data_IF_745919544485
#
_entry.id   IF_745919544485
#
_cell.length_a   1.000
_cell.length_b   1.000
_cell.length_c   1.000
_cell.angle_alpha   90.00
_cell.angle_beta   90.00
_cell.angle_gamma   90.00
#
_symmetry.space_group_name_H-M   'P 1'
#
loop_
_entity.id
_entity.type
_entity.pdbx_description
1 polymer ?
#
# COMPACT_ATOMS: atom_id res chain seq x y z
N UNK A 1 -21.46 6.96 17.08
CA UNK A 1 -20.86 7.99 17.14
C UNK A 1 -20.78 8.53 15.62
N UNK A 2 -21.41 9.48 15.41
CA UNK A 2 -21.77 9.97 14.10
C UNK A 2 -20.32 10.78 13.06
N UNK A 3 -19.18 10.39 13.94
CA UNK A 3 -18.08 11.05 13.33
C UNK A 3 -17.37 10.81 12.13
N UNK A 4 -17.43 11.28 11.26
CA UNK A 4 -17.10 10.79 10.16
C UNK A 4 -15.73 11.12 10.13
N UNK A 5 -14.79 10.36 9.66
CA UNK A 5 -13.06 10.55 10.08
C UNK A 5 -12.98 11.90 8.20
N UNK A 6 -13.92 11.70 7.41
CA UNK A 6 -13.70 12.48 6.42
C UNK A 6 -13.80 13.91 6.31
N UNK A 7 -13.22 14.40 4.55
CA UNK A 7 -12.91 15.83 4.73
C UNK A 7 -14.35 17.00 5.37
N UNK A 8 -14.07 17.74 6.48
CA UNK A 8 -15.56 18.34 6.86
C UNK A 8 -16.34 18.53 5.81
N UNK A 9 -15.70 19.55 4.64
CA UNK A 9 -16.12 19.86 3.32
C UNK A 9 -17.30 19.06 2.96
N UNK A 10 -16.81 17.51 1.88
CA UNK A 10 -17.45 16.42 1.52
C UNK A 10 -18.71 15.80 2.83
N UNK A 11 -18.61 15.69 4.20
CA UNK A 11 -19.60 15.71 4.91
C UNK A 11 -20.58 16.53 4.78
N UNK A 12 -20.05 17.88 5.36
CA UNK A 12 -21.48 18.68 5.06
C UNK A 12 -22.06 18.94 3.39
N UNK A 13 -21.96 18.44 2.38
CA UNK A 13 -22.35 18.23 0.96
C UNK A 13 -23.01 16.81 1.00
N UNK A 14 -22.84 15.62 1.63
CA UNK A 14 -23.38 14.24 1.91
C UNK A 14 -24.58 15.00 3.02
N UNK A 15 -24.37 15.79 4.17
CA UNK A 15 -25.72 15.62 4.70
C UNK A 15 -26.49 16.76 4.60
N UNK A 16 -26.19 17.75 3.47
CA UNK A 16 -27.12 18.61 2.45
C UNK A 16 -28.13 18.16 1.35
N UNK A 17 -27.89 16.64 1.01
CA UNK A 17 -27.96 15.68 0.46
C UNK A 17 -29.16 14.30 0.82
N UNK A 18 -29.05 14.60 2.24
CA UNK A 18 -29.83 14.13 3.16
C UNK A 18 -31.31 14.78 3.44
N UNK A 19 -30.29 16.17 4.18
CA UNK A 19 -31.66 16.76 4.32
C UNK A 19 -32.61 17.40 2.77
N UNK A 20 -31.81 17.33 2.25
CA UNK A 20 -32.80 17.60 0.50
C UNK A 20 -33.27 15.82 0.57
N UNK A 21 -33.22 15.42 1.27
CA UNK A 21 -34.39 13.72 0.86
C UNK A 21 -33.95 12.97 -0.52
N UNK A 22 -32.31 13.75 -1.06
CA UNK A 22 -31.77 13.23 -2.17
C UNK A 22 -30.94 12.09 -2.00
N UNK A 23 -30.96 11.70 -0.49
CA UNK A 23 -29.85 10.51 0.02
C UNK A 23 -30.26 10.26 1.16
N UNK A 24 -30.04 8.94 1.06
CA UNK A 24 -29.90 8.20 2.71
C UNK A 24 -29.62 7.63 3.07
N UNK A 25 -29.00 8.14 4.03
CA UNK A 25 -28.15 8.05 5.35
C UNK A 25 -28.43 7.15 6.39
N UNK A 26 -28.10 5.70 6.23
CA UNK A 26 -28.41 4.40 7.39
C UNK A 26 -26.84 4.09 7.49
N UNK A 27 -26.65 4.50 9.40
CA UNK A 27 -25.66 3.91 10.38
C UNK A 27 -26.05 2.72 10.71
N UNK A 28 -25.32 1.68 10.32
CA UNK A 28 -24.93 0.67 10.51
C UNK A 28 -24.22 -0.61 10.37
N UNK A 29 -24.41 -2.23 9.87
CA UNK A 29 -23.43 -3.00 9.18
C UNK A 29 -24.22 -3.24 8.28
N UNK A 30 -24.11 -3.73 6.64
CA UNK A 30 -24.58 -4.83 5.86
C UNK A 30 -23.76 -6.16 6.62
N UNK A 31 -25.25 -7.02 6.30
CA UNK A 31 -24.51 -8.75 7.45
C UNK A 31 -25.45 -9.23 5.86
N UNK A 32 -25.96 -8.78 5.00
CA UNK A 32 -26.60 -9.98 4.31
C UNK A 32 -26.65 -9.01 2.75
N UNK A 33 -26.68 -10.03 1.80
CA UNK A 33 -26.93 -9.15 0.52
C UNK A 33 -27.88 -10.24 -0.46
N UNK A 34 -29.06 -9.73 -1.29
CA UNK A 34 -30.03 -10.16 -1.73
C UNK A 34 -30.28 -9.88 -2.79
N UNK A 35 -30.29 -11.53 -3.96
CA UNK A 35 -30.07 -11.12 -5.48
C UNK A 35 -30.44 -12.19 -5.91
N UNK A 36 -30.47 -12.70 -7.49
CA UNK A 36 -30.18 -14.00 -7.95
C UNK A 36 -29.57 -13.71 -9.32
N UNK A 37 -28.55 -14.42 -9.82
CA UNK A 37 -27.80 -14.35 -10.46
C UNK A 37 -26.57 -13.33 -10.64
N UNK A 38 -26.54 -13.51 -9.85
CA UNK A 38 -25.23 -11.96 -9.56
C UNK A 38 -25.67 -10.17 -9.78
N UNK A 39 -26.78 -10.18 -9.70
CA UNK A 39 -27.58 -8.80 -9.83
C UNK A 39 -28.71 -9.07 -8.08
N UNK A 40 -27.95 -7.76 -7.69
CA UNK A 40 -28.07 -7.25 -6.51
C UNK A 40 -29.88 -6.80 -6.85
N UNK A 41 -30.64 -7.42 -5.39
CA UNK A 41 -31.61 -6.63 -5.08
C UNK A 41 -32.15 -5.82 -4.12
N UNK A 42 -31.25 -6.23 -2.86
CA UNK A 42 -31.12 -5.49 -1.58
C UNK A 42 -29.96 -6.15 -0.55
N UNK A 43 -29.33 -4.90 0.01
CA UNK A 43 -28.43 -4.88 1.16
C UNK A 43 -29.98 -5.27 2.55
N UNK A 44 -29.36 -5.87 3.38
CA UNK A 44 -29.83 -6.29 4.86
C UNK A 44 -28.47 -5.72 5.47
N UNK A 45 -29.35 -4.96 6.26
CA UNK A 45 -28.28 -3.38 7.30
C UNK A 45 -28.60 -3.95 8.60
N UNK A 46 -27.65 -4.12 9.57
CA UNK A 46 -27.82 -4.09 11.45
C UNK A 46 -27.79 -3.03 11.28
N UNK A 47 -28.86 -2.41 12.14
CA UNK A 47 -28.55 -1.09 13.16
C UNK A 47 -28.09 -1.33 14.67
N UNK A 48 -27.42 -0.01 14.63
CA UNK A 48 -26.71 -0.03 16.41
C UNK A 48 -27.95 -0.33 17.47
N UNK A 49 -29.08 -0.62 17.06
CA UNK A 49 -30.23 -1.15 18.36
C UNK A 49 -30.20 -2.33 17.77
N UNK A 50 -29.16 -2.98 16.79
CA UNK A 50 -29.83 -4.86 16.61
C UNK A 50 -30.79 -4.65 15.72
N UNK A 51 -31.75 -3.73 15.30
CA UNK A 51 -32.40 -4.39 14.31
C UNK A 51 -32.00 -4.44 12.93
N UNK A 52 -32.54 -4.85 12.14
CA UNK A 52 -32.42 -5.08 10.92
C UNK A 52 -33.64 -4.59 10.00
N UNK A 53 -32.92 -3.73 8.84
CA UNK A 53 -33.91 -3.45 7.54
C UNK A 53 -33.01 -3.74 6.64
N UNK A 54 -34.02 -3.68 5.44
CA UNK A 54 -33.44 -3.54 3.71
C UNK A 54 -33.23 -2.42 3.50
N UNK A 55 -32.05 -2.07 2.39
CA UNK A 55 -32.10 -1.47 1.37
C UNK A 55 -32.16 -1.47 0.38
N UNK A 56 -33.33 -1.46 -0.80
CA UNK A 56 -33.53 -1.47 -2.04
C UNK A 56 -32.06 -0.93 -3.01
N UNK A 57 -31.60 -2.18 -3.68
CA UNK A 57 -30.30 -1.84 -4.27
C UNK A 57 -29.74 -2.33 -5.52
N UNK A 58 -29.46 -2.03 -6.46
CA UNK A 58 -28.72 -3.16 -7.58
C UNK A 58 -27.26 -2.29 -7.51
N UNK A 59 -26.33 -2.05 -6.61
CA UNK A 59 -24.82 -2.04 -7.04
C UNK A 59 -25.00 -1.57 -5.25
N UNK A 60 -23.66 -2.44 -5.22
CA UNK A 60 -23.14 -2.04 -3.42
C UNK A 60 -21.51 -1.64 -4.09
N UNK A 61 -21.07 -0.39 -3.75
CA UNK A 61 -19.67 0.11 -3.23
C UNK A 61 -18.97 0.14 -2.09
N UNK A 62 -18.12 -1.08 -2.03
CA UNK A 62 -17.61 -1.01 -0.48
C UNK A 62 -16.51 -0.05 -0.50
N UNK A 63 -16.81 1.16 0.70
CA UNK A 63 -14.82 1.93 0.71
C UNK A 63 -14.43 2.05 1.49
N UNK A 64 -14.41 0.49 2.11
CA UNK A 64 -13.76 0.08 3.17
C UNK A 64 -12.13 0.42 3.90
N UNK A 65 -11.73 1.47 2.41
CA UNK A 65 -10.44 1.45 2.53
C UNK A 65 -9.26 0.21 1.94
N UNK A 66 -7.94 0.24 2.16
CA UNK A 66 -7.14 -0.98 1.75
C UNK A 66 -6.37 -1.57 2.52
N UNK A 67 -6.13 -2.77 1.99
CA UNK A 67 -5.71 -3.71 3.04
C UNK A 67 -4.71 -4.23 2.01
N UNK A 68 -3.14 -4.98 3.03
CA UNK A 68 -2.04 -4.82 2.44
C UNK A 68 -2.03 -6.67 2.24
N UNK A 69 -2.00 -7.24 1.26
CA UNK A 69 -1.56 -8.78 1.24
C UNK A 69 -0.24 -8.74 0.09
N UNK A 70 0.33 -9.86 0.54
CA UNK A 70 1.73 -9.98 0.17
C UNK A 70 1.35 -9.96 -1.74
N UNK A 71 0.17 -10.40 -1.92
CA UNK A 71 -0.19 -10.47 -3.63
C UNK A 71 0.97 -10.97 -4.43
N UNK A 72 1.47 -10.81 -5.80
CA UNK A 72 2.20 -11.79 -6.51
C UNK A 72 3.43 -11.92 -6.24
N UNK A 73 3.97 -11.53 -5.21
CA UNK A 73 5.02 -11.55 -4.59
C UNK A 73 5.45 -13.19 -3.94
N UNK A 74 4.51 -13.56 -3.80
CA UNK A 74 4.21 -15.53 -3.24
C UNK A 74 4.23 -16.19 -4.44
N UNK A 75 4.06 -15.52 -5.58
CA UNK A 75 3.99 -17.01 -6.46
C UNK A 75 5.31 -16.39 -7.64
N UNK A 76 6.23 -15.63 -7.25
CA UNK A 76 7.86 -15.01 -8.12
C UNK A 76 9.03 -16.41 -7.52
N UNK A 77 8.16 -17.28 -6.86
CA UNK A 77 9.15 -18.46 -6.84
C UNK A 77 10.59 -18.22 -5.64
N UNK A 78 10.69 -17.21 -5.30
CA UNK A 78 11.36 -16.49 -3.99
C UNK A 78 11.26 -17.03 -2.84
N UNK A 79 12.73 -17.33 -1.84
CA UNK A 79 12.42 -17.44 -0.62
C UNK A 79 12.14 -17.30 0.42
N UNK A 80 11.01 -17.19 0.91
CA UNK A 80 9.92 -16.57 2.10
C UNK A 80 10.05 -17.39 3.42
N UNK A 81 10.63 -16.63 3.88
CA UNK A 81 10.66 -16.38 5.50
C UNK A 81 9.45 -15.91 5.98
N UNK A 82 8.54 -16.40 6.64
CA UNK A 82 7.08 -15.58 6.98
C UNK A 82 6.44 -14.26 6.17
N UNK A 83 6.46 -14.95 5.13
CA UNK A 83 5.88 -13.77 4.19
C UNK A 83 6.72 -12.21 4.09
N UNK A 84 7.77 -12.46 4.45
CA UNK A 84 9.38 -11.55 3.86
C UNK A 84 10.07 -12.22 2.96
N UNK A 85 11.52 -11.42 2.69
CA UNK A 85 12.35 -11.78 1.89
C UNK A 85 13.56 -11.77 2.16
N UNK A 86 14.40 -12.77 2.86
CA UNK A 86 15.53 -12.76 3.40
C UNK A 86 16.56 -12.07 2.33
N UNK A 87 17.25 -11.67 2.79
CA UNK A 87 18.65 -10.77 1.62
C UNK A 87 20.03 -10.59 2.70
N UNK A 88 20.92 -10.40 2.01
CA UNK A 88 22.16 -9.94 2.29
C UNK A 88 22.09 -8.80 3.06
N UNK A 89 23.06 -8.48 3.98
CA UNK A 89 23.26 -6.88 4.65
C UNK A 89 24.30 -6.37 4.22
N UNK A 90 25.11 -6.45 3.23
CA UNK A 90 25.86 -5.56 2.28
C UNK A 90 25.60 -5.44 0.81
N UNK A 91 24.49 -5.67 0.31
CA UNK A 91 23.65 -5.30 -0.83
C UNK A 91 22.16 -5.26 -0.47
N UNK A 92 21.65 -6.47 0.34
CA UNK A 92 20.46 -6.68 0.27
C UNK A 92 19.73 -7.56 -0.95
N UNK A 93 20.41 -8.10 -1.28
CA UNK A 93 20.25 -9.16 -2.31
C UNK A 93 19.33 -10.68 -2.21
N UNK A 94 18.42 -10.77 -2.25
CA UNK A 94 17.87 -12.26 -2.36
C UNK A 94 18.70 -13.54 -2.27
N UNK A 95 18.21 -14.64 -1.92
CA UNK A 95 18.83 -15.64 -2.98
C UNK A 95 18.84 -15.83 -4.64
N UNK A 96 17.80 -14.74 -5.03
CA UNK A 96 18.02 -15.06 -6.68
C UNK A 96 19.09 -13.93 -6.92
N UNK A 97 20.29 -14.35 -7.73
CA UNK A 97 21.19 -12.98 -7.95
C UNK A 97 20.25 -12.31 -9.00
N UNK A 98 20.71 -10.98 -9.20
CA UNK A 98 20.22 -9.74 -9.25
C UNK A 98 18.71 -9.33 -8.83
N UNK A 99 18.26 -9.86 -8.41
CA UNK A 99 16.74 -9.45 -7.00
C UNK A 99 17.47 -9.05 -6.27
N UNK A 100 17.08 -7.93 -5.49
CA UNK A 100 16.98 -7.26 -4.49
C UNK A 100 15.24 -6.80 -3.73
N UNK A 101 15.80 -6.65 -2.63
CA UNK A 101 14.75 -6.50 -1.81
C UNK A 101 14.75 -5.66 -0.72
N UNK A 102 13.93 -4.47 -0.39
CA UNK A 102 14.47 -3.43 0.57
C UNK A 102 13.09 -2.66 1.03
N UNK A 103 13.08 -1.91 1.74
CA UNK A 103 12.07 -1.98 2.89
C UNK A 103 10.96 -2.84 3.66
N UNK A 104 9.98 -2.61 3.98
CA UNK A 104 9.33 -3.38 4.97
C UNK A 104 9.02 -5.14 4.35
N UNK A 105 9.69 -5.25 3.57
CA UNK A 105 9.31 -6.68 2.63
C UNK A 105 10.69 -7.44 3.06
N UNK A 106 11.63 -6.99 3.33
CA UNK A 106 12.61 -7.81 3.16
C UNK A 106 12.76 -8.17 4.79
N UNK A 107 13.88 -9.18 5.07
CA UNK A 107 14.21 -9.60 6.58
C UNK A 107 15.82 -10.05 6.57
N UNK A 108 16.38 -9.79 8.17
CA UNK A 108 17.67 -10.08 8.26
C UNK A 108 18.28 -9.63 9.70
N UNK A 109 19.28 -10.50 10.41
CA UNK A 109 19.43 -10.07 11.52
C UNK A 109 19.14 -9.02 12.18
N UNK A 110 18.21 -8.28 12.96
CA UNK A 110 18.32 -7.00 13.58
C UNK A 110 17.20 -6.04 12.47
N UNK A 111 16.82 -6.58 11.64
CA UNK A 111 15.93 -5.63 10.66
C UNK A 111 14.60 -4.56 11.60
N UNK A 112 14.88 -3.83 11.56
CA UNK A 112 13.56 -2.76 11.98
C UNK A 112 12.89 -2.31 10.56
N UNK A 113 11.38 -2.32 10.66
CA UNK A 113 10.65 -1.78 9.64
C UNK A 113 10.00 -0.42 9.96
N UNK A 114 11.25 0.48 9.43
CA UNK A 114 11.52 2.00 9.34
C UNK A 114 11.81 2.28 8.42
N UNK A 115 11.38 3.62 7.91
CA UNK A 115 11.69 4.70 6.93
C UNK A 115 12.78 4.35 6.45
N UNK A 116 13.88 4.83 7.58
CA UNK A 116 15.41 5.15 7.40
C UNK A 116 16.03 4.04 7.32
N UNK A 117 15.70 2.54 7.37
CA UNK A 117 16.40 1.82 7.63
C UNK A 117 16.36 1.08 5.41
N UNK A 118 14.86 1.70 4.91
CA UNK A 118 14.84 1.87 3.88
C UNK A 118 16.16 2.13 2.71
N UNK A 119 16.19 3.42 3.36
CA UNK A 119 17.07 4.47 3.15
C UNK A 119 18.30 4.02 2.74
N UNK A 120 18.73 3.46 3.98
CA UNK A 120 19.94 3.05 3.96
C UNK A 120 20.40 1.80 3.20
N UNK A 121 19.19 0.51 3.13
CA UNK A 121 19.07 -0.85 2.32
C UNK A 121 19.36 0.09 0.86
N UNK A 122 18.10 0.92 0.31
CA UNK A 122 17.92 1.36 -1.54
C UNK A 122 19.90 2.44 -1.42
N UNK A 123 20.67 2.37 -0.73
CA UNK A 123 21.87 3.23 -1.01
C UNK A 123 22.92 2.18 -0.87
N UNK A 124 22.83 0.86 -0.70
CA UNK A 124 23.77 -0.49 -0.76
C UNK A 124 23.00 -1.63 -1.70
N UNK A 125 22.05 -1.40 -1.93
CA UNK A 125 21.41 -2.42 -3.59
C UNK A 125 22.08 -1.48 -4.62
N UNK A 126 21.56 -0.06 -4.57
CA UNK A 126 22.27 0.83 -5.97
C UNK A 126 23.27 0.33 -6.21
N UNK A 127 24.25 0.35 -4.82
CA UNK A 127 25.75 -0.11 -5.74
C UNK A 127 26.33 -1.39 -6.34
N UNK A 128 25.39 -2.42 -5.81
CA UNK A 128 25.24 -3.74 -6.36
C UNK A 128 25.17 -3.92 -7.58
N UNK A 129 23.49 -2.75 -7.89
CA UNK A 129 22.92 -2.47 -9.07
C UNK A 129 23.19 -2.18 -10.30
N UNK A 130 24.10 -1.15 -9.59
CA UNK A 130 25.12 -0.33 -10.67
C UNK A 130 25.94 -1.50 -11.23
N UNK A 131 26.90 -2.35 -10.56
CA UNK A 131 27.73 -3.09 -11.33
C UNK A 131 27.06 -4.30 -12.27
N UNK A 132 26.04 -4.64 -11.81
CA UNK A 132 25.55 -5.58 -12.82
C UNK A 132 24.80 -4.79 -13.83
N UNK A 133 24.60 -3.71 -13.93
CA UNK A 133 24.17 -2.51 -14.95
C UNK A 133 24.96 -2.31 -15.92
N UNK A 134 26.17 -2.10 -15.38
CA UNK A 134 27.33 -1.35 -16.14
C UNK A 134 28.27 -2.15 -16.11
N UNK A 135 28.73 -3.87 -16.66
CA UNK A 135 30.03 -4.47 -16.69
C UNK A 135 31.14 -3.60 -16.71
N UNK A 136 31.87 -3.95 -15.44
CA UNK A 136 33.48 -3.20 -16.29
C UNK A 136 33.51 -1.81 -16.14
N UNK A 137 32.29 -1.32 -15.62
CA UNK A 137 32.78 -0.16 -15.13
C UNK A 137 33.08 0.27 -13.92
N UNK A 138 34.27 1.12 -13.58
CA UNK A 138 34.66 1.46 -12.00
C UNK A 138 33.75 2.30 -11.68
N UNK A 139 32.94 2.05 -10.57
CA UNK A 139 32.12 2.50 -9.64
C UNK A 139 32.77 3.39 -8.79
N UNK A 140 33.12 4.87 -8.65
CA UNK A 140 33.59 5.98 -8.26
C UNK A 140 32.53 6.91 -7.00
N UNK A 141 33.03 6.77 -5.88
CA UNK A 141 32.58 6.98 -4.61
C UNK A 141 32.66 8.19 -4.79
N UNK A 142 31.71 8.93 -4.76
CA UNK A 142 31.34 10.78 -4.59
C UNK A 142 31.00 11.18 -3.88
N UNK A 143 30.78 12.26 -3.02
CA UNK A 143 29.61 13.15 -1.93
C UNK A 143 28.76 13.85 -2.95
N UNK A 144 27.49 14.19 -2.63
CA UNK A 144 26.35 15.03 -3.51
C UNK A 144 27.10 16.35 -3.25
N UNK A 145 27.48 16.66 -2.39
CA UNK A 145 27.89 17.90 -1.69
C UNK A 145 28.64 18.76 -2.49
N UNK A 146 29.87 17.78 -3.25
CA UNK A 146 31.02 18.19 -3.85
C UNK A 146 31.26 18.06 -5.24
N UNK A 147 30.80 16.85 -5.45
CA UNK A 147 30.42 16.44 -7.20
C UNK A 147 30.07 17.20 -7.95
N UNK A 148 30.37 17.87 -8.92
CA UNK A 148 29.81 18.77 -9.97
C UNK A 148 28.87 18.26 -11.01
N UNK A 149 29.29 16.51 -11.10
CA UNK A 149 29.20 15.54 -11.94
C UNK A 149 27.62 14.96 -10.99
N UNK A 150 27.62 15.08 -9.96
CA UNK A 150 26.29 14.50 -9.11
C UNK A 150 25.43 15.48 -9.08
N UNK A 151 25.78 16.70 -8.78
CA UNK A 151 24.91 18.36 -8.88
C UNK A 151 24.03 18.22 -10.18
N UNK A 152 24.94 17.61 -11.05
CA UNK A 152 24.45 17.93 -12.66
C UNK A 152 23.13 16.92 -12.70
N UNK A 153 23.46 15.69 -12.10
CA UNK A 153 22.45 14.43 -12.55
C UNK A 153 21.29 15.26 -11.48
N UNK A 154 21.27 16.09 -10.36
CA UNK A 154 20.34 16.02 -9.56
C UNK A 154 19.50 17.64 -10.25
N UNK A 155 20.07 18.34 -11.58
CA UNK A 155 19.89 19.76 -11.85
C UNK A 155 19.93 20.54 -11.26
N UNK A 156 21.47 20.58 -10.18
CA UNK A 156 21.67 21.92 -9.38
C UNK A 156 22.58 22.71 -10.54
N UNK A 157 22.02 23.91 -10.33
CA UNK A 157 23.24 25.07 -11.52
C UNK A 157 24.58 24.85 -10.81
#
# INVERSE_FOLDING_TARGET
RDDFRAAPDSVRKMRELVAAGKMQFKLGQVTALKGDGGILSAAVVKGNDGASFEVATNAMLPFFGLTMKLGPVADWGLNLHENLLPVDTAKFETSTPGIFAIGDINTYPGKLKLILSGFHEAALMAQQAFRIKNPGERLMFQYTTSSSSLQKKLGVA
#
